data_IF_264609122961
#
_entry.id   IF_264609122961
#
_cell.length_a   1.000
_cell.length_b   1.000
_cell.length_c   1.000
_cell.angle_alpha   90.00
_cell.angle_beta   90.00
_cell.angle_gamma   90.00
#
_symmetry.space_group_name_H-M   'P 1'
#
loop_
_entity.id
_entity.type
_entity.pdbx_description
1 polymer ?
#
# COMPACT_ATOMS: atom_id res chain seq x y z
N UNK A 1 8.25 -2.16 29.04
CA UNK A 1 8.68 -2.16 27.39
C UNK A 1 6.94 -2.15 26.83
N UNK A 2 7.05 -1.14 26.79
CA UNK A 2 5.25 -0.54 26.74
C UNK A 2 6.02 -0.07 25.07
N UNK A 3 5.18 -1.19 24.11
CA UNK A 3 4.97 -0.65 22.91
C UNK A 3 4.27 0.56 22.23
N UNK A 4 5.17 1.31 21.90
CA UNK A 4 4.52 3.21 22.30
C UNK A 4 4.30 3.46 19.96
N UNK A 5 3.29 4.11 20.03
CA UNK A 5 2.45 4.47 18.78
C UNK A 5 1.56 3.72 18.59
N UNK A 6 1.10 3.13 19.66
CA UNK A 6 -0.63 2.25 19.03
C UNK A 6 -1.29 2.85 19.54
N UNK A 7 -2.56 2.62 19.20
CA UNK A 7 -3.76 3.20 19.14
C UNK A 7 -4.90 1.74 19.51
N UNK A 8 -5.20 1.97 20.41
CA UNK A 8 -6.72 0.69 21.20
C UNK A 8 -8.30 1.39 21.08
N UNK A 9 -8.88 -0.11 21.03
CA UNK A 9 -10.53 0.33 21.06
C UNK A 9 -10.78 0.44 22.30
N UNK A 10 -12.03 0.96 22.59
CA UNK A 10 -12.42 0.20 23.65
C UNK A 10 -12.84 -1.01 24.57
N UNK A 11 -12.15 -1.94 23.71
CA UNK A 11 -12.26 -3.61 23.95
C UNK A 11 -10.50 -3.51 24.20
N UNK A 12 -9.88 -2.83 24.30
CA UNK A 12 -8.06 -3.19 24.81
C UNK A 12 -7.57 -3.86 23.42
N UNK A 13 -8.34 -3.77 21.82
CA UNK A 13 -7.23 -4.00 21.20
C UNK A 13 -6.76 -3.13 20.37
N UNK A 14 -5.19 -3.64 19.79
CA UNK A 14 -4.49 -2.92 18.32
C UNK A 14 -5.79 -2.38 17.69
N UNK A 15 -6.19 -1.44 17.10
CA UNK A 15 -6.18 -0.54 15.72
C UNK A 15 -5.39 -0.18 14.94
N UNK A 16 -4.76 0.76 15.88
CA UNK A 16 -3.70 1.27 14.75
C UNK A 16 -1.73 1.36 15.25
N UNK A 17 -1.23 0.91 14.13
CA UNK A 17 0.28 0.67 14.54
C UNK A 17 0.73 2.12 13.74
N UNK A 18 1.71 2.63 14.34
CA UNK A 18 2.21 4.53 13.93
C UNK A 18 3.55 4.10 13.89
N UNK A 19 4.71 3.30 13.31
CA UNK A 19 6.13 2.98 13.42
C UNK A 19 6.90 3.46 12.52
N UNK A 20 6.13 4.88 11.61
CA UNK A 20 7.02 5.78 10.88
C UNK A 20 8.03 6.17 11.62
N UNK A 21 9.11 6.15 10.85
CA UNK A 21 10.56 6.77 11.16
C UNK A 21 10.78 6.40 12.78
N UNK A 22 11.47 4.61 13.02
CA UNK A 22 11.13 4.41 14.04
C UNK A 22 12.75 3.62 14.11
N UNK A 23 13.36 3.78 13.02
CA UNK A 23 14.81 3.05 13.03
C UNK A 23 14.62 1.26 12.92
N UNK A 24 13.68 0.49 12.29
CA UNK A 24 13.24 -0.62 12.22
C UNK A 24 14.14 -1.00 10.68
N UNK A 25 14.77 -2.14 11.16
CA UNK A 25 15.43 -2.84 10.02
C UNK A 25 14.97 -4.36 9.92
N UNK A 26 15.52 -5.15 8.87
CA UNK A 26 15.11 -6.48 8.65
C UNK A 26 14.13 -6.97 7.99
N UNK A 27 13.46 -7.94 7.97
CA UNK A 27 11.81 -8.20 7.22
C UNK A 27 11.00 -7.94 7.79
N UNK A 28 9.63 -7.81 7.32
CA UNK A 28 8.31 -7.46 7.89
C UNK A 28 7.59 -8.78 7.39
N UNK A 29 7.21 -9.35 8.25
CA UNK A 29 5.96 -10.30 8.16
C UNK A 29 4.74 -9.76 8.03
N UNK A 30 3.74 -9.55 7.32
CA UNK A 30 2.47 -9.24 8.07
C UNK A 30 1.29 -10.00 8.55
N UNK A 31 1.35 -11.33 8.27
CA UNK A 31 0.78 -12.56 9.12
C UNK A 31 0.28 -12.13 10.94
N UNK A 32 1.40 -11.47 11.45
CA UNK A 32 0.80 -11.08 12.78
C UNK A 32 0.14 -9.99 12.86
N UNK A 33 0.05 -9.54 12.00
CA UNK A 33 -0.95 -8.37 12.14
C UNK A 33 -2.35 -8.64 13.20
N UNK A 34 -2.49 -7.90 14.37
CA UNK A 34 -3.93 -8.14 14.46
C UNK A 34 -5.09 -8.25 13.76
N UNK A 35 -6.02 -9.04 13.97
CA UNK A 35 -7.29 -8.79 12.99
C UNK A 35 -7.65 -7.55 13.06
N UNK A 36 -7.87 -6.83 14.48
CA UNK A 36 -8.56 -5.49 14.53
C UNK A 36 -7.87 -4.08 13.83
N UNK A 37 -6.73 -4.23 13.12
CA UNK A 37 -5.76 -3.01 12.96
C UNK A 37 -6.73 -2.81 11.36
N UNK A 38 -6.93 -1.05 11.82
CA UNK A 38 -7.45 -0.77 10.41
C UNK A 38 -6.43 0.19 9.87
N UNK A 39 -5.07 0.41 10.59
CA UNK A 39 -3.99 1.44 10.09
C UNK A 39 -2.52 0.98 10.43
N UNK A 40 -1.74 0.84 8.96
CA UNK A 40 -0.76 0.52 9.78
C UNK A 40 0.55 1.12 8.69
N UNK A 41 1.43 1.61 9.37
CA UNK A 41 2.44 2.84 8.89
C UNK A 41 3.63 2.28 9.76
N UNK A 42 4.87 2.24 8.46
CA UNK A 42 6.07 1.86 9.11
C UNK A 42 6.94 2.65 7.78
N UNK A 43 6.31 3.73 7.49
CA UNK A 43 6.90 4.58 6.90
C UNK A 43 8.28 5.41 7.11
N UNK A 44 9.38 5.54 6.12
CA UNK A 44 11.25 6.20 6.82
C UNK A 44 11.68 4.86 7.43
N UNK A 45 11.44 3.60 6.89
CA UNK A 45 12.48 2.72 7.87
C UNK A 45 13.51 2.24 6.90
N UNK A 46 14.25 1.02 7.52
CA UNK A 46 15.28 0.05 6.28
C UNK A 46 14.49 -1.03 6.70
N UNK A 47 13.52 -1.30 6.24
CA UNK A 47 12.63 -2.53 6.04
C UNK A 47 13.15 -3.02 4.83
N UNK A 48 13.18 -4.40 4.81
CA UNK A 48 13.76 -5.08 3.76
C UNK A 48 13.21 -6.11 3.36
N UNK A 49 13.29 -6.96 1.91
CA UNK A 49 12.58 -8.30 1.90
C UNK A 49 11.37 -8.17 1.31
N UNK A 50 10.71 -8.94 0.72
CA UNK A 50 9.15 -9.26 0.23
C UNK A 50 7.93 -8.81 1.54
N UNK A 51 6.87 -8.46 0.44
CA UNK A 51 6.02 -8.01 2.21
C UNK A 51 4.18 -8.67 0.69
N UNK A 52 3.83 -10.04 1.53
CA UNK A 52 2.62 -9.92 0.92
C UNK A 52 1.28 -9.56 1.61
N UNK A 53 0.79 -9.12 0.36
CA UNK A 53 -0.55 -8.18 0.76
C UNK A 53 -1.38 -9.39 0.88
N UNK A 54 -1.90 -10.27 0.38
CA UNK A 54 -2.95 -11.19 0.58
C UNK A 54 -2.87 -11.65 1.87
N UNK A 55 -2.16 -11.15 2.88
CA UNK A 55 -2.16 -11.83 4.17
C UNK A 55 -3.37 -10.32 5.29
N UNK A 56 -3.27 -9.34 4.36
CA UNK A 56 -3.68 -8.23 5.35
C UNK A 56 -5.10 -8.71 6.05
N UNK A 57 -5.44 -7.91 7.04
CA UNK A 57 -6.71 -8.05 8.27
C UNK A 57 -7.28 -7.65 7.32
N UNK A 58 -9.31 -8.07 7.34
CA UNK A 58 -10.14 -7.87 6.56
C UNK A 58 -10.41 -6.13 6.97
N UNK A 59 -10.22 -6.31 7.78
CA UNK A 59 -10.53 -4.93 8.62
C UNK A 59 -9.86 -3.32 7.77
N UNK A 60 -8.47 -4.01 7.30
CA UNK A 60 -7.59 -2.64 7.17
C UNK A 60 -8.13 -1.94 6.07
N UNK A 61 -7.90 -0.47 6.74
CA UNK A 61 -8.28 0.40 5.59
C UNK A 61 -6.87 1.36 5.04
N UNK A 62 -5.91 1.70 5.54
CA UNK A 62 -5.00 1.95 5.37
C UNK A 62 -3.31 1.14 6.00
N UNK A 63 -2.48 1.13 4.51
CA UNK A 63 -1.13 0.86 5.28
C UNK A 63 -0.31 1.48 4.07
N UNK A 64 0.65 1.81 5.15
CA UNK A 64 2.10 2.64 4.50
C UNK A 64 3.00 1.93 4.71
N UNK A 65 3.66 1.71 3.79
CA UNK A 65 5.09 0.96 3.49
C UNK A 65 6.24 2.28 2.40
N UNK A 66 5.95 2.87 2.16
CA UNK A 66 6.66 4.01 1.48
C UNK A 66 8.01 4.15 2.49
N UNK A 67 9.25 4.77 1.74
CA UNK A 67 10.63 5.29 2.28
C UNK A 67 11.03 3.80 2.62
N UNK A 68 11.35 2.75 2.02
CA UNK A 68 11.95 1.60 2.47
C UNK A 68 12.89 1.15 1.63
N UNK A 69 13.17 -0.25 2.03
CA UNK A 69 14.06 -0.74 0.93
C UNK A 69 13.18 -2.09 1.06
N UNK A 70 11.99 -2.76 0.79
CA UNK A 70 11.06 -3.31 0.10
C UNK A 70 11.25 -4.28 -1.16
N UNK A 71 11.56 -5.02 -1.68
CA UNK A 71 11.39 -5.85 -3.38
C UNK A 71 10.37 -6.64 -3.26
N UNK A 72 10.82 -7.36 -4.70
CA UNK A 72 9.75 -8.30 -5.04
C UNK A 72 8.76 -7.81 -5.88
N UNK A 73 7.67 -8.90 -5.81
CA UNK A 73 6.11 -8.41 -6.83
C UNK A 73 5.16 -8.11 -5.31
N UNK A 74 4.26 -7.09 -6.07
CA UNK A 74 3.29 -7.06 -5.40
C UNK A 74 2.06 -7.84 -5.90
N UNK A 75 0.96 -8.42 -4.83
CA UNK A 75 -0.11 -8.95 -5.40
C UNK A 75 -1.26 -8.21 -4.86
N UNK A 76 -1.86 -7.57 -5.62
CA UNK A 76 -2.75 -6.17 -4.96
C UNK A 76 -4.42 -7.06 -5.15
N UNK A 77 -4.23 -8.29 -5.74
CA UNK A 77 -5.94 -8.91 -6.15
C UNK A 77 -6.70 -9.72 -4.40
N UNK A 78 -5.87 -9.02 -3.60
CA UNK A 78 -6.49 -9.51 -2.37
C UNK A 78 -6.82 -8.61 -1.10
N UNK A 79 -6.09 -7.50 -1.94
CA UNK A 79 -6.67 -6.17 -0.80
C UNK A 79 -7.71 -6.32 0.06
N UNK A 80 -7.62 -6.23 1.17
CA UNK A 80 -9.13 -5.81 1.70
C UNK A 80 -10.56 -5.47 1.14
N UNK A 81 -11.66 -5.42 1.56
CA UNK A 81 -12.46 -4.88 0.77
C UNK A 81 -12.64 -3.43 1.57
N UNK A 82 -12.33 -2.88 2.69
CA UNK A 82 -12.57 -2.05 3.32
C UNK A 82 -11.33 -0.75 2.82
N UNK A 83 -9.98 -1.46 2.24
CA UNK A 83 -9.31 -0.55 2.06
C UNK A 83 -9.44 0.69 1.25
N UNK A 84 -8.77 1.61 1.69
CA UNK A 84 -8.94 2.95 1.36
C UNK A 84 -7.54 4.06 0.74
N UNK A 85 -6.76 3.19 1.07
CA UNK A 85 -5.30 3.99 0.85
C UNK A 85 -4.18 2.98 0.74
N UNK A 86 -3.17 2.73 -0.49
CA UNK A 86 -1.93 2.12 -0.31
C UNK A 86 -0.97 2.98 -0.82
N UNK A 87 0.35 3.26 0.19
CA UNK A 87 1.42 3.99 -0.43
C UNK A 87 2.10 2.76 -0.03
N UNK A 88 2.89 2.67 -1.16
CA UNK A 88 4.60 1.58 -1.91
C UNK A 88 5.31 2.68 -2.38
N UNK A 89 5.53 4.34 -2.19
CA UNK A 89 6.46 4.91 -3.08
C UNK A 89 7.70 4.59 -2.12
N UNK A 90 9.01 4.63 -3.03
CA UNK A 90 10.10 4.96 -2.32
C UNK A 90 10.34 3.82 -1.54
N UNK A 91 10.41 2.33 -2.75
CA UNK A 91 10.93 1.22 -2.29
C UNK A 91 11.69 0.55 -3.90
N UNK A 92 12.24 -0.64 -3.86
CA UNK A 92 12.68 -1.97 -5.00
C UNK A 92 11.66 -2.44 -4.97
N UNK A 93 10.11 -2.34 -5.15
CA UNK A 93 9.55 -3.50 -5.90
C UNK A 93 9.39 -3.59 -7.76
N UNK A 94 9.32 -4.75 -7.81
CA UNK A 94 9.84 -4.92 -9.26
C UNK A 94 8.34 -5.66 -9.98
N UNK A 95 8.29 -5.65 -10.90
CA UNK A 95 7.03 -6.54 -11.93
C UNK A 95 6.27 -5.75 -12.22
N UNK A 96 5.01 -6.37 -12.91
CA UNK A 96 3.84 -6.20 -13.48
C UNK A 96 2.35 -5.87 -12.25
N UNK A 97 1.83 -4.56 -12.50
CA UNK A 97 1.14 -4.16 -11.56
C UNK A 97 -0.27 -4.87 -11.79
N UNK A 98 -1.30 -5.28 -11.65
CA UNK A 98 -2.87 -5.46 -11.76
C UNK A 98 -3.59 -5.02 -11.13
N UNK A 99 -4.38 -3.87 -11.70
CA UNK A 99 -5.01 -2.59 -11.19
C UNK A 99 -6.73 -2.95 -11.16
N UNK A 100 -6.82 -4.09 -11.41
CA UNK A 100 -8.51 -4.30 -12.21
C UNK A 100 -9.53 -4.91 -11.18
N UNK A 101 -8.70 -5.56 -9.70
CA UNK A 101 -9.41 -6.30 -8.85
C UNK A 101 -9.38 -4.69 -7.43
N UNK A 102 -9.06 -3.33 -7.28
CA UNK A 102 -9.09 -3.17 -6.72
C UNK A 102 -10.67 -2.54 -5.36
N UNK A 103 -10.34 -2.64 -4.41
CA UNK A 103 -11.72 -2.58 -3.65
C UNK A 103 -12.49 -1.16 -4.21
N UNK A 104 -13.34 -1.32 -4.23
CA UNK A 104 -14.48 -0.48 -4.59
C UNK A 104 -13.89 0.97 -3.48
N UNK A 105 -13.86 0.84 -2.23
CA UNK A 105 -13.78 1.95 -1.57
C UNK A 105 -11.92 2.64 -1.44
N UNK A 106 -11.31 2.33 -2.55
CA UNK A 106 -9.89 2.77 -2.57
C UNK A 106 -9.57 4.30 -3.16
N UNK A 107 -9.32 5.15 -2.32
CA UNK A 107 -9.17 6.50 -2.61
C UNK A 107 -8.15 6.86 -2.85
N UNK A 108 -6.53 6.85 -2.47
CA UNK A 108 -5.27 6.99 -2.72
C UNK A 108 -4.26 5.44 -3.22
N UNK A 109 -3.70 5.86 -3.89
CA UNK A 109 -2.72 5.12 -4.29
C UNK A 109 -1.16 5.66 -4.91
N UNK A 110 -0.16 5.12 -3.91
CA UNK A 110 1.35 5.92 -4.22
C UNK A 110 1.96 4.76 -4.69
N UNK A 111 2.26 4.82 -5.91
CA UNK A 111 3.49 2.82 -6.26
C UNK A 111 4.78 4.31 -6.88
N UNK A 112 4.40 4.87 -6.64
CA UNK A 112 6.04 6.10 -7.22
C UNK A 112 7.41 5.55 -6.59
N UNK A 113 8.26 6.37 -7.78
CA UNK A 113 9.71 5.65 -7.24
C UNK A 113 10.28 3.88 -6.71
N UNK A 114 9.33 3.12 -7.69
CA UNK A 114 9.68 1.76 -7.72
C UNK A 114 9.66 1.15 -9.42
N UNK A 115 10.48 0.03 -9.42
CA UNK A 115 10.92 -0.37 -10.46
C UNK A 115 9.35 -1.54 -10.92
N UNK A 116 8.60 -1.29 -10.73
CA UNK A 116 7.14 -1.46 -11.39
C UNK A 116 7.44 -1.63 -12.80
N UNK A 117 7.11 -2.36 -13.66
CA UNK A 117 7.28 -2.17 -15.05
C UNK A 117 5.78 -3.17 -16.31
N UNK A 118 6.23 -2.71 -17.24
CA UNK A 118 5.09 -3.62 -17.64
C UNK A 118 3.95 -3.06 -18.50
N UNK A 119 2.63 -3.26 -19.47
CA UNK A 119 1.03 -2.62 -19.23
C UNK A 119 0.43 -2.93 -18.43
N UNK A 120 -0.23 -1.63 -17.53
CA UNK A 120 -1.27 -1.73 -16.47
C UNK A 120 -2.23 -1.13 -17.48
N UNK A 121 -3.41 -1.63 -17.45
CA UNK A 121 -5.00 -1.40 -17.44
C UNK A 121 -5.19 -0.21 -16.42
N UNK A 122 -5.33 0.86 -16.69
CA UNK A 122 -6.01 1.56 -15.91
C UNK A 122 -7.72 2.22 -16.21
N UNK A 123 -8.25 1.39 -17.18
CA UNK A 123 -9.24 1.58 -17.27
C UNK A 123 -10.75 1.20 -16.09
N UNK A 124 -10.31 -0.02 -15.13
CA UNK A 124 -10.49 -0.44 -14.17
C UNK A 124 -10.68 -0.15 -12.98
N UNK A 125 -9.92 1.18 -12.95
CA UNK A 125 -9.64 2.07 -11.50
C UNK A 125 -10.92 2.24 -10.78
N UNK A 126 -11.23 2.19 -9.45
CA UNK A 126 -12.16 2.26 -8.67
C UNK A 126 -12.78 3.79 -9.22
N UNK A 127 -14.45 4.14 -8.91
CA UNK A 127 -15.31 5.36 -9.13
C UNK A 127 -14.63 6.46 -7.90
N UNK A 128 -14.58 5.98 -6.45
CA UNK A 128 -14.17 6.99 -5.43
C UNK A 128 -12.51 7.49 -5.24
N UNK A 129 -11.83 6.86 -6.75
CA UNK A 129 -10.02 6.98 -6.62
C UNK A 129 -10.00 8.52 -7.07
N UNK A 130 -9.37 9.32 -6.03
CA UNK A 130 -8.92 10.67 -6.31
C UNK A 130 -7.66 10.82 -6.26
N UNK A 131 -6.57 10.02 -6.09
CA UNK A 131 -5.30 9.88 -6.24
C UNK A 131 -4.80 9.13 -6.52
N UNK A 132 -3.96 8.82 -7.74
CA UNK A 132 -3.22 7.90 -8.36
C UNK A 132 -1.86 8.31 -8.36
N UNK A 133 -0.49 7.65 -7.96
CA UNK A 133 0.62 8.43 -8.29
C UNK A 133 1.62 6.82 -8.58
N UNK A 134 2.16 7.17 -9.87
CA UNK A 134 2.85 5.74 -10.73
C UNK A 134 4.50 6.65 -11.19
N UNK A 135 4.40 7.94 -10.76
CA UNK A 135 5.61 8.64 -11.06
C UNK A 135 6.89 7.84 -10.85
N UNK A 136 7.91 7.85 -11.92
CA UNK A 136 9.28 7.03 -11.66
C UNK A 136 9.07 5.59 -11.43
N UNK A 137 8.18 5.28 -12.25
CA UNK A 137 8.10 3.42 -12.48
C UNK A 137 7.85 3.40 -14.53
N UNK A 138 8.47 2.38 -14.63
CA UNK A 138 8.45 1.62 -16.03
C UNK A 138 6.90 1.47 -16.29
N UNK A 139 6.18 1.51 -16.20
CA UNK A 139 4.82 1.18 -15.98
C UNK A 139 3.76 1.99 -17.49
N UNK A 140 3.33 1.57 -18.19
CA UNK A 140 3.05 1.96 -19.53
C UNK A 140 1.67 1.15 -19.53
N UNK A 141 0.53 2.25 -20.25
CA UNK A 141 -1.36 2.35 -20.54
C UNK A 141 -1.35 3.23 -20.58
N UNK A 142 -2.42 2.84 -21.66
CA UNK A 142 -3.87 3.93 -21.72
C UNK A 142 -4.55 4.65 -20.88
N UNK A 143 -4.80 5.71 -20.22
CA UNK A 143 -5.25 6.38 -19.52
C UNK A 143 -6.43 6.74 -20.42
N UNK A 144 -7.55 6.05 -20.20
CA UNK A 144 -8.46 6.54 -21.04
C UNK A 144 -9.63 7.09 -20.13
N UNK A 145 -9.77 8.09 -20.62
CA UNK A 145 -10.56 9.35 -20.32
C UNK A 145 -10.99 9.48 -18.44
N UNK A 146 -10.31 10.23 -17.00
CA UNK A 146 -10.66 9.85 -15.87
C UNK A 146 -11.23 11.35 -15.70
N UNK A 147 -12.13 11.87 -15.95
CA UNK A 147 -13.23 12.93 -14.96
C UNK A 147 -12.70 12.92 -13.49
N UNK A 148 -11.78 14.26 -13.48
CA UNK A 148 -11.13 14.41 -11.44
C UNK A 148 -10.29 13.57 -10.91
N UNK A 149 -9.94 12.45 -11.77
CA UNK A 149 -8.98 11.82 -10.93
C UNK A 149 -6.96 12.93 -10.88
N UNK A 150 -6.52 13.24 -10.33
CA UNK A 150 -4.99 13.27 -10.09
C UNK A 150 -4.30 12.49 -10.57
N UNK A 151 -3.57 12.06 -11.79
CA UNK A 151 -2.88 11.11 -12.25
C UNK A 151 -1.72 11.64 -11.87
N UNK A 152 -0.34 11.58 -11.44
CA UNK A 152 0.78 11.55 -11.86
C UNK A 152 2.38 10.98 -12.31
N UNK A 153 2.35 11.12 -13.62
CA UNK A 153 2.99 9.81 -14.49
C UNK A 153 4.65 10.74 -15.14
N UNK A 154 5.50 10.70 -14.61
CA UNK A 154 7.03 11.65 -14.38
C UNK A 154 7.57 10.67 -14.30
#
# INVERSE_FOLDING_TARGET
SEWKNLEWDSADHITEIHWYFAELEGSLDLQWMPPTTLFFDVERNELTGSVDLTCLPDGLQILNLSENAFIGTVDLRALPSHMEQLHLSINNFVGAIDLTHLPAAFRQMDLSSNYFEGETDFSQLPEDLTYLNVSRTDLVGEVRSMNALMVHIE
#
